data_IF_905513567112
#
_entry.id   IF_905513567112
#
_cell.length_a   1.000
_cell.length_b   1.000
_cell.length_c   1.000
_cell.angle_alpha   90.00
_cell.angle_beta   90.00
_cell.angle_gamma   90.00
#
_symmetry.space_group_name_H-M   'P 1'
#
loop_
_entity.id
_entity.type
_entity.pdbx_description
1 polymer ?
#
# COMPACT_ATOMS: atom_id res chain seq x y z
N UNK A 1 -1.93 -7.14 -13.60
CA UNK A 1 -1.89 -6.85 -14.74
C UNK A 1 -1.42 -9.00 -16.08
N UNK A 2 -0.71 -9.88 -15.00
CA UNK A 2 0.40 -10.64 -15.23
C UNK A 2 -0.51 -11.80 -16.06
N UNK A 3 -1.84 -11.84 -15.53
CA UNK A 3 -2.72 -12.88 -16.00
C UNK A 3 -3.59 -12.37 -17.40
N UNK A 4 -3.87 -11.20 -17.42
CA UNK A 4 -5.23 -10.39 -18.39
C UNK A 4 -4.97 -10.87 -19.66
N UNK A 5 -3.61 -10.80 -19.94
CA UNK A 5 -3.22 -10.58 -21.81
C UNK A 5 -3.66 -12.49 -22.38
N UNK A 6 -3.48 -13.37 -21.38
CA UNK A 6 -3.67 -14.42 -21.75
C UNK A 6 -5.50 -14.76 -22.39
N UNK A 7 -6.50 -13.96 -21.69
CA UNK A 7 -7.83 -13.88 -22.33
C UNK A 7 -7.47 -13.69 -23.49
N UNK A 8 -7.14 -12.61 -23.90
CA UNK A 8 -6.96 -11.69 -25.64
C UNK A 8 -6.46 -13.05 -26.39
N UNK A 9 -5.14 -13.34 -25.97
CA UNK A 9 -4.24 -13.97 -26.49
C UNK A 9 -4.94 -15.62 -27.07
N UNK A 10 -5.94 -16.32 -26.25
CA UNK A 10 -6.65 -17.07 -26.39
C UNK A 10 -8.13 -16.81 -27.09
N UNK A 11 -8.65 -15.65 -26.83
CA UNK A 11 -9.39 -15.29 -28.26
C UNK A 11 -8.58 -15.02 -29.55
N UNK A 12 -7.58 -14.65 -30.06
CA UNK A 12 -6.71 -14.45 -31.00
C UNK A 12 -6.53 -15.68 -31.26
N UNK A 13 -5.94 -16.48 -30.54
CA UNK A 13 -5.51 -18.08 -31.59
C UNK A 13 -7.04 -18.69 -31.57
N UNK A 14 -7.89 -18.63 -30.93
CA UNK A 14 -9.18 -19.41 -31.29
C UNK A 14 -9.89 -18.78 -32.96
N UNK A 15 -9.56 -17.56 -32.65
CA UNK A 15 -10.04 -16.70 -34.25
C UNK A 15 -9.33 -17.09 -34.96
N UNK A 16 -7.97 -17.13 -34.86
CA UNK A 16 -6.87 -17.67 -36.21
C UNK A 16 -7.68 -19.25 -36.20
N UNK A 17 -7.14 -19.74 -35.70
CA UNK A 17 -8.11 -21.37 -35.80
C UNK A 17 -9.35 -21.57 -36.80
N UNK A 18 -10.18 -21.12 -36.35
CA UNK A 18 -11.54 -20.53 -37.21
C UNK A 18 -11.81 -20.26 -38.35
N UNK A 19 -11.02 -18.75 -38.74
CA UNK A 19 -10.72 -18.22 -39.69
C UNK A 19 -9.74 -19.28 -40.77
N UNK A 20 -8.30 -19.73 -40.04
CA UNK A 20 -7.71 -20.23 -40.92
C UNK A 20 -6.56 -18.86 -41.22
N UNK A 21 -6.61 -17.97 -40.56
CA UNK A 21 -5.66 -16.28 -40.44
C UNK A 21 -5.12 -15.97 -39.88
N UNK A 22 -3.98 -15.07 -39.64
CA UNK A 22 -3.41 -14.70 -38.63
C UNK A 22 -3.81 -13.72 -37.92
N UNK A 23 -4.56 -13.45 -36.71
CA UNK A 23 -5.67 -12.70 -36.19
C UNK A 23 -4.96 -11.83 -34.83
N UNK A 24 -5.05 -10.41 -34.74
CA UNK A 24 -4.28 -9.79 -33.84
C UNK A 24 -5.70 -9.08 -33.38
N UNK A 25 -5.50 -8.94 -31.89
CA UNK A 25 -6.49 -8.81 -30.57
C UNK A 25 -5.44 -6.66 -29.76
N UNK A 26 -6.51 -5.88 -29.99
CA UNK A 26 -5.75 -4.82 -29.29
C UNK A 26 -6.97 -4.21 -28.68
N UNK A 27 -7.12 -4.21 -27.74
CA UNK A 27 -8.36 -2.99 -27.24
C UNK A 27 -7.55 -1.87 -27.40
N UNK A 28 -9.06 -0.84 -27.48
CA UNK A 28 -8.41 0.51 -26.96
C UNK A 28 -8.44 0.81 -25.42
N UNK A 29 -8.27 1.97 -25.19
CA UNK A 29 -8.25 2.65 -23.66
C UNK A 29 -9.63 2.35 -23.47
N UNK A 30 -10.90 2.37 -23.41
CA UNK A 30 -12.16 2.63 -22.97
C UNK A 30 -12.47 1.12 -23.11
N UNK A 31 -12.39 0.28 -23.37
CA UNK A 31 -12.43 -1.60 -23.96
C UNK A 31 -11.65 -1.72 -22.77
N UNK A 32 -10.52 -1.39 -22.75
CA UNK A 32 -9.54 -1.77 -20.88
C UNK A 32 -9.64 -1.39 -19.93
N UNK A 33 -10.09 -0.46 -19.78
CA UNK A 33 -10.71 0.05 -18.67
C UNK A 33 -11.89 0.07 -18.02
N UNK A 34 -12.53 -0.66 -19.15
CA UNK A 34 -14.24 -1.29 -18.45
C UNK A 34 -13.94 -3.13 -18.39
N UNK A 35 -13.13 -3.29 -19.59
CA UNK A 35 -13.26 -4.95 -19.74
C UNK A 35 -12.26 -6.21 -18.81
N UNK A 36 -11.08 -5.08 -18.60
CA UNK A 36 -10.06 -5.80 -17.84
C UNK A 36 -9.81 -5.40 -16.01
N UNK A 37 -9.71 -6.26 -15.42
CA UNK A 37 -9.12 -5.54 -13.80
C UNK A 37 -7.96 -4.58 -13.79
N UNK A 38 -8.27 -4.19 -12.68
CA UNK A 38 -7.46 -2.95 -12.34
C UNK A 38 -6.52 -2.90 -10.82
N UNK A 39 -5.77 -2.35 -10.81
CA UNK A 39 -5.27 -2.48 -8.61
C UNK A 39 -6.61 -2.36 -8.18
N UNK A 40 -6.41 -3.28 -7.11
CA UNK A 40 -7.45 -3.30 -5.85
C UNK A 40 -7.69 -1.66 -5.59
N UNK A 41 -8.49 -0.76 -5.47
CA UNK A 41 -8.63 0.01 -4.49
C UNK A 41 -9.75 -0.76 -3.15
N UNK A 42 -9.30 0.35 -2.44
CA UNK A 42 -9.43 -0.35 -0.76
C UNK A 42 -10.20 1.33 0.12
N UNK A 43 -11.20 0.82 0.75
CA UNK A 43 -11.52 1.27 2.03
C UNK A 43 -11.38 0.85 2.98
N UNK A 44 -10.32 2.24 3.91
CA UNK A 44 -9.86 1.58 5.55
C UNK A 44 -10.49 2.13 6.24
N UNK A 45 -11.19 1.67 7.12
CA UNK A 45 -11.41 2.50 8.40
C UNK A 45 -10.55 2.42 9.71
N UNK A 46 -10.04 3.10 10.34
CA UNK A 46 -8.85 2.39 11.31
C UNK A 46 -8.93 3.74 12.87
N UNK A 47 -8.49 3.41 14.01
CA UNK A 47 -8.50 3.69 14.94
C UNK A 47 -7.03 3.60 15.16
N UNK A 48 -6.93 4.96 15.60
CA UNK A 48 -5.36 5.12 16.33
C UNK A 48 -5.20 5.53 18.06
N UNK A 49 -4.40 4.69 18.89
CA UNK A 49 -4.55 5.53 20.19
C UNK A 49 -2.91 5.53 19.85
N UNK A 50 -2.55 6.97 20.50
CA UNK A 50 -1.45 7.85 20.69
C UNK A 50 -0.85 8.98 21.82
N UNK A 51 0.29 9.32 22.05
CA UNK A 51 -0.05 10.19 23.21
C UNK A 51 0.42 11.80 22.45
N UNK A 52 0.56 12.34 23.46
CA UNK A 52 0.77 13.95 22.89
C UNK A 52 2.11 14.48 22.23
N UNK A 53 3.16 13.16 22.27
CA UNK A 53 4.41 13.21 21.94
C UNK A 53 4.41 12.93 20.07
N UNK A 54 2.91 12.23 20.02
CA UNK A 54 2.85 11.25 18.36
C UNK A 54 3.45 10.03 18.62
N UNK A 55 3.82 9.84 19.61
CA UNK A 55 3.84 7.91 19.86
C UNK A 55 2.67 6.98 19.88
N UNK A 56 2.87 6.41 18.77
CA UNK A 56 1.50 5.44 18.54
C UNK A 56 1.52 4.04 19.63
N UNK A 57 0.33 4.31 20.41
CA UNK A 57 0.54 2.63 20.89
C UNK A 57 -0.72 1.80 21.15
N UNK A 58 -1.94 2.06 20.07
CA UNK A 58 -2.34 0.95 19.57
C UNK A 58 -2.76 1.17 17.72
N UNK A 59 -3.27 0.36 16.90
CA UNK A 59 -3.78 0.50 15.69
C UNK A 59 -4.79 -0.80 15.17
N UNK A 60 -6.03 0.08 15.34
CA UNK A 60 -7.03 -1.55 14.54
C UNK A 60 -7.40 -0.48 12.92
N UNK A 61 -7.55 -1.57 12.51
CA UNK A 61 -7.35 -1.40 11.13
C UNK A 61 -8.38 -2.41 10.40
N UNK A 62 -9.50 -1.97 9.70
CA UNK A 62 -9.97 -2.88 8.32
C UNK A 62 -9.84 -2.89 7.31
N UNK A 63 -9.71 -3.11 6.43
CA UNK A 63 -9.54 -3.13 4.84
C UNK A 63 -10.34 -3.51 3.83
N UNK A 64 -11.19 -2.82 3.50
CA UNK A 64 -12.09 -3.30 2.30
C UNK A 64 -11.41 -3.35 0.77
N UNK A 65 -11.17 -4.56 0.63
CA UNK A 65 -10.92 -4.48 -0.86
C UNK A 65 -11.49 -4.42 -2.07
N UNK A 66 -11.47 -3.92 -2.65
CA UNK A 66 -12.88 -4.24 -3.99
C UNK A 66 -12.82 -5.12 -5.43
N UNK A 67 -12.90 -6.44 -5.30
CA UNK A 67 -12.56 -7.56 -5.55
C UNK A 67 -13.03 -7.80 -7.52
N UNK A 68 -14.60 -7.03 -7.36
CA UNK A 68 -15.23 -7.13 -8.41
C UNK A 68 -16.06 -8.46 -7.97
N UNK A 69 -16.52 -9.30 -9.58
CA UNK A 69 -17.39 -10.32 -9.71
C UNK A 69 -17.32 -11.46 -9.29
N UNK A 70 -15.63 -11.27 -9.17
CA UNK A 70 -14.96 -13.02 -9.11
C UNK A 70 -13.29 -12.66 -8.21
N UNK A 71 -13.51 -13.26 -7.16
CA UNK A 71 -12.25 -13.36 -6.42
C UNK A 71 -11.07 -13.32 -6.85
N UNK A 72 -10.13 -13.41 -8.10
CA UNK A 72 -9.34 -13.39 -8.99
C UNK A 72 -8.31 -13.23 -7.72
N UNK A 73 -7.15 -12.89 -8.13
CA UNK A 73 -6.15 -12.78 -6.99
C UNK A 73 -6.66 -11.68 -5.82
N UNK A 74 -7.74 -11.24 -5.52
CA UNK A 74 -7.84 -10.67 -4.45
C UNK A 74 -7.61 -10.98 -2.88
N UNK A 75 -7.77 -12.34 -2.35
CA UNK A 75 -7.30 -12.82 -1.22
C UNK A 75 -5.78 -12.40 -0.92
N UNK A 76 -4.69 -13.07 -1.93
CA UNK A 76 -3.52 -12.96 -1.91
C UNK A 76 -3.00 -11.49 -1.78
N UNK A 77 -3.67 -10.50 -2.63
CA UNK A 77 -3.43 -9.10 -2.43
C UNK A 77 -3.91 -8.44 -1.12
N UNK A 78 -4.87 -9.12 -0.74
CA UNK A 78 -5.16 -7.69 0.84
C UNK A 78 -4.82 -8.63 1.80
N UNK A 79 -3.86 -10.15 1.60
CA UNK A 79 -2.88 -10.83 3.21
C UNK A 79 -2.02 -9.73 2.45
N UNK A 80 -0.82 -9.51 1.51
CA UNK A 80 -0.06 -8.67 1.03
C UNK A 80 -0.03 -7.40 1.44
N UNK A 81 -1.53 -7.10 1.74
CA UNK A 81 -1.97 -5.63 2.46
C UNK A 81 -1.18 -5.47 3.74
N UNK A 82 -2.24 -6.44 4.08
CA UNK A 82 -1.59 -6.71 6.09
C UNK A 82 -0.63 -6.61 6.56
N UNK A 83 0.28 -7.33 5.63
CA UNK A 83 1.86 -7.60 5.86
C UNK A 83 2.60 -6.17 5.77
N UNK A 84 1.85 -5.22 5.05
CA UNK A 84 2.66 -3.84 5.04
C UNK A 84 1.91 -2.62 6.19
N UNK A 85 0.75 -3.29 6.74
CA UNK A 85 0.23 -2.44 7.50
C UNK A 85 1.03 -1.86 8.73
N UNK A 86 2.14 -2.28 8.89
CA UNK A 86 3.29 -1.83 9.78
C UNK A 86 4.21 -0.77 8.93
N UNK A 87 4.48 -1.24 7.77
CA UNK A 87 5.61 -0.68 7.23
C UNK A 87 6.76 -0.68 7.71
N UNK A 88 7.54 0.76 7.82
CA UNK A 88 8.66 0.76 8.99
C UNK A 88 8.26 0.88 10.62
N UNK A 89 7.22 0.77 10.77
CA UNK A 89 6.58 1.37 12.34
C UNK A 89 6.68 0.40 12.97
N UNK A 90 6.61 0.61 14.69
CA UNK A 90 6.61 -0.66 15.54
C UNK A 90 5.38 0.15 16.49
N UNK A 91 4.25 -0.91 16.48
CA UNK A 91 3.25 -0.49 17.36
C UNK A 91 2.71 -1.43 18.66
N UNK A 92 2.83 -1.43 19.90
CA UNK A 92 2.76 -2.03 21.14
C UNK A 92 1.56 -3.08 21.25
N UNK A 93 0.44 -2.64 20.43
CA UNK A 93 -0.88 -3.67 20.46
C UNK A 93 -1.48 -2.88 18.72
N UNK A 94 -1.92 -4.28 17.66
CA UNK A 94 -2.24 -4.02 16.83
C UNK A 94 -3.21 -5.02 16.40
N UNK A 95 -4.54 -4.79 16.04
CA UNK A 95 -5.44 -5.28 15.41
C UNK A 95 -5.31 -4.94 14.07
N UNK A 96 -5.50 -5.96 12.84
CA UNK A 96 -6.06 -5.69 12.02
C UNK A 96 -6.40 -6.67 10.67
N UNK A 97 -7.08 -6.49 9.81
CA UNK A 97 -8.30 -6.87 9.12
C UNK A 97 -8.74 -6.74 7.62
N UNK A 98 -8.71 -7.67 7.12
CA UNK A 98 -8.65 -7.45 5.41
C UNK A 98 -9.98 -8.69 4.61
N UNK A 99 -10.90 -7.65 4.20
CA UNK A 99 -11.84 -8.53 3.71
C UNK A 99 -11.74 -7.77 1.78
N UNK A 100 -11.26 -8.97 1.15
CA UNK A 100 -12.13 -8.88 -0.38
C UNK A 100 -13.73 -8.79 -0.42
N UNK A 101 -14.09 -7.97 -1.04
CA UNK A 101 -15.47 -7.56 -1.47
C UNK A 101 -16.08 -7.95 -2.64
N UNK A 102 -16.92 -8.76 -2.79
CA UNK A 102 -17.59 -8.85 -4.38
C UNK A 102 -18.08 -7.37 -4.56
N UNK A 103 -18.12 -6.87 -5.88
CA UNK A 103 -18.72 -6.01 -6.30
C UNK A 103 -19.25 -6.14 -7.43
N UNK A 104 -20.20 -5.45 -8.16
CA UNK A 104 -20.63 -5.14 -9.68
C UNK A 104 -19.81 -4.30 -10.63
N UNK A 105 -18.32 -4.92 -10.39
CA UNK A 105 -17.14 -4.34 -11.39
C UNK A 105 -16.74 -5.47 -12.12
N UNK A 106 -15.94 -5.69 -13.07
CA UNK A 106 -14.81 -6.67 -13.43
C UNK A 106 -13.91 -6.91 -12.53
N UNK A 107 -13.43 -8.20 -12.26
CA UNK A 107 -12.40 -8.25 -11.31
C UNK A 107 -11.42 -7.74 -11.71
N UNK A 108 -10.78 -7.01 -9.75
CA UNK A 108 -9.46 -6.76 -10.12
C UNK A 108 -8.63 -7.39 -9.65
N UNK A 109 -7.34 -7.52 -9.85
CA UNK A 109 -6.05 -8.34 -10.22
C UNK A 109 -5.44 -7.84 -9.87
N UNK A 110 -3.98 -8.55 -9.99
CA UNK A 110 -2.46 -8.36 -9.63
C UNK A 110 -2.03 -7.03 -9.66
N UNK A 111 -1.83 -6.44 -9.51
CA UNK A 111 -1.08 -5.27 -10.09
C UNK A 111 0.34 -4.92 -9.28
N UNK A 112 1.58 -4.90 -9.82
CA UNK A 112 2.84 -4.41 -9.56
C UNK A 112 2.69 -3.99 -7.75
N UNK A 113 3.39 -4.82 -7.15
CA UNK A 113 3.22 -4.29 -5.71
C UNK A 113 2.06 -4.89 -4.91
N UNK A 114 1.14 -5.72 -5.51
CA UNK A 114 0.37 -6.55 -5.34
C UNK A 114 -0.06 -6.30 -3.63
N UNK A 115 -0.59 -4.79 -3.25
CA UNK A 115 -1.51 -5.38 -2.20
C UNK A 115 -0.42 -4.15 -1.13
N UNK A 116 1.36 -4.40 -1.61
CA UNK A 116 1.94 -3.89 -0.30
C UNK A 116 1.70 -2.17 -0.66
N UNK A 117 1.42 -1.39 -1.88
CA UNK A 117 1.46 0.12 -1.26
C UNK A 117 0.22 0.53 -1.21
N UNK A 118 -0.81 -0.07 -1.50
CA UNK A 118 -1.98 0.16 -0.33
C UNK A 118 -2.04 0.19 1.06
N UNK A 119 -1.35 -1.29 1.57
CA UNK A 119 -1.04 -1.06 2.72
C UNK A 119 0.08 -0.34 3.34
N UNK A 120 0.80 0.24 2.96
CA UNK A 120 2.01 1.29 3.29
C UNK A 120 1.62 2.76 3.39
N UNK A 121 0.23 3.28 2.21
CA UNK A 121 -0.39 4.29 1.87
C UNK A 121 -1.35 4.52 3.28
N UNK A 122 -1.80 3.56 3.39
CA UNK A 122 -2.92 3.64 4.73
C UNK A 122 -1.67 4.39 5.88
N UNK A 123 -0.99 3.65 6.54
CA UNK A 123 -0.03 4.14 7.50
C UNK A 123 0.83 5.03 7.09
N UNK A 124 0.96 5.20 5.82
CA UNK A 124 1.76 6.84 6.19
C UNK A 124 0.85 7.97 6.44
N UNK A 125 -0.43 7.73 5.51
CA UNK A 125 -1.51 8.51 6.36
C UNK A 125 -1.77 8.62 7.55
N UNK A 126 -1.56 7.49 8.65
CA UNK A 126 -1.98 7.61 10.32
C UNK A 126 -1.01 8.67 10.27
N UNK A 127 0.81 8.66 9.90
CA UNK A 127 1.55 9.40 10.66
C UNK A 127 1.49 10.97 9.84
N UNK A 128 1.26 11.17 8.89
CA UNK A 128 0.88 12.85 8.67
C UNK A 128 -0.53 13.49 9.83
N UNK A 129 -1.48 12.07 9.60
CA UNK A 129 -2.66 13.08 10.43
C UNK A 129 -2.47 13.02 12.28
N UNK A 130 -1.64 12.00 12.56
CA UNK A 130 -1.39 11.90 13.97
C UNK A 130 -0.08 13.34 14.01
N UNK A 131 0.69 13.86 13.09
CA UNK A 131 1.47 15.06 13.37
C UNK A 131 0.43 16.49 13.06
N UNK A 132 -0.58 16.18 12.21
CA UNK A 132 -1.55 17.55 12.23
C UNK A 132 -2.10 17.61 12.87
N UNK A 133 -2.77 16.37 13.51
CA UNK A 133 -3.61 16.74 14.73
C UNK A 133 -2.41 17.22 15.86
N UNK A 134 -1.65 16.97 16.17
CA UNK A 134 -0.69 17.22 17.21
C UNK A 134 0.09 18.86 17.16
N UNK A 135 0.12 19.37 15.91
CA UNK A 135 1.20 20.23 15.03
C UNK A 135 2.37 19.70 15.41
N UNK A 136 2.73 18.44 15.15
CA UNK A 136 3.81 18.24 15.49
C UNK A 136 4.94 17.90 13.51
N UNK A 137 5.99 18.01 13.71
CA UNK A 137 6.83 17.51 12.19
C UNK A 137 6.59 16.33 11.81
N UNK A 138 5.84 16.00 10.87
CA UNK A 138 5.76 14.76 10.40
C UNK A 138 6.77 13.64 10.26
N UNK A 139 7.93 14.18 10.10
CA UNK A 139 9.35 13.19 10.24
C UNK A 139 9.50 13.19 11.64
N UNK A 140 9.09 13.61 12.29
CA UNK A 140 9.48 13.34 14.10
C UNK A 140 8.51 12.18 14.55
N UNK A 141 7.06 12.22 13.87
CA UNK A 141 6.10 11.68 14.45
C UNK A 141 6.67 10.19 14.02
N UNK A 142 7.17 9.91 12.71
CA UNK A 142 7.97 8.84 11.61
C UNK A 142 8.88 8.27 13.05
N UNK A 143 9.86 9.20 13.22
CA UNK A 143 11.42 8.78 13.90
C UNK A 143 11.27 8.28 15.41
N UNK A 144 9.89 8.28 15.94
CA UNK A 144 9.19 7.88 17.27
C UNK A 144 9.05 6.82 17.07
N UNK A 145 8.39 6.45 15.96
CA UNK A 145 7.65 5.14 15.76
C UNK A 145 8.05 4.10 14.75
N UNK A 146 9.91 4.42 14.47
CA UNK A 146 10.20 3.40 13.83
C UNK A 146 10.40 2.13 14.71
N UNK A 147 10.65 0.81 13.79
CA UNK A 147 11.20 -0.35 14.39
C UNK A 147 12.75 0.09 15.09
N UNK A 148 13.07 -0.84 16.17
CA UNK A 148 14.48 -0.16 16.44
C UNK A 148 15.07 -1.58 17.39
N UNK A 149 16.02 -1.45 18.51
CA UNK A 149 16.24 -2.45 19.57
C UNK A 149 14.83 -2.89 19.79
N UNK A 150 15.03 -4.11 20.71
CA UNK A 150 13.74 -4.33 21.42
C UNK A 150 13.35 -4.07 22.57
N UNK A 151 11.75 -3.61 22.83
CA UNK A 151 11.13 -4.37 22.29
C UNK A 151 11.06 -4.45 20.70
N UNK A 152 11.30 -3.39 20.55
CA UNK A 152 10.65 -2.82 18.93
C UNK A 152 10.99 -3.14 17.75
N UNK A 153 11.86 -4.49 17.76
CA UNK A 153 12.71 -5.20 16.70
C UNK A 153 11.76 -6.49 16.14
N UNK A 154 10.50 -6.74 16.59
CA UNK A 154 9.78 -7.40 16.06
C UNK A 154 8.33 -7.27 15.31
N UNK A 155 7.81 -7.53 14.15
CA UNK A 155 6.48 -7.02 13.62
C UNK A 155 5.22 -7.91 14.24
N UNK A 156 4.06 -7.31 14.26
CA UNK A 156 3.17 -7.88 14.67
C UNK A 156 2.76 -9.55 14.52
N UNK A 157 3.23 -9.76 13.53
CA UNK A 157 3.33 -11.31 13.17
C UNK A 157 4.07 -11.93 13.53
N UNK A 158 5.47 -11.91 14.37
CA UNK A 158 6.56 -11.78 14.90
C UNK A 158 7.29 -12.70 14.63
N UNK A 159 8.02 -11.96 13.19
CA UNK A 159 9.33 -11.59 12.60
C UNK A 159 9.97 -10.60 12.91
N UNK A 160 10.85 -11.71 13.54
CA UNK A 160 12.33 -10.44 14.11
C UNK A 160 12.88 -9.58 13.27
N UNK A 161 12.81 -8.10 12.87
CA UNK A 161 13.63 -6.98 12.06
C UNK A 161 14.63 -7.18 12.56
N UNK A 162 16.17 -7.59 11.41
CA UNK A 162 17.28 -7.53 11.52
C UNK A 162 17.95 -6.28 11.11
N UNK A 163 19.05 -5.56 11.42
CA UNK A 163 19.73 -4.59 10.43
C UNK A 163 18.92 -3.95 10.00
N UNK A 164 18.41 -3.06 10.76
CA UNK A 164 17.24 -1.94 10.30
C UNK A 164 18.01 -0.49 10.00
N UNK A 165 17.93 -0.35 8.94
CA UNK A 165 19.05 0.63 8.06
C UNK A 165 17.78 2.04 8.08
N UNK A 166 16.81 2.32 7.94
CA UNK A 166 15.87 3.27 8.01
C UNK A 166 16.38 4.72 9.14
N UNK A 167 16.88 4.72 9.95
CA UNK A 167 17.20 5.52 10.89
C UNK A 167 18.53 6.19 10.41
N UNK A 168 19.10 5.39 10.04
CA UNK A 168 20.45 6.32 9.30
C UNK A 168 20.57 6.26 7.66
N UNK A 169 19.74 6.17 6.78
CA UNK A 169 18.96 6.11 5.59
C UNK A 169 18.71 8.02 6.04
N UNK A 170 17.26 7.60 6.79
CA UNK A 170 16.79 9.20 6.87
C UNK A 170 18.04 10.14 6.87
N UNK A 171 18.83 10.07 8.29
CA UNK A 171 19.99 10.88 8.47
C UNK A 171 21.33 11.14 7.40
N UNK A 172 21.12 10.45 6.59
CA UNK A 172 22.11 10.45 5.38
C UNK A 172 21.75 11.37 4.42
N UNK A 173 20.23 10.96 4.19
CA UNK A 173 19.47 11.83 3.21
C UNK A 173 19.08 13.38 3.39
N UNK A 174 18.88 13.75 4.59
CA UNK A 174 18.87 14.62 5.57
C UNK A 174 19.84 15.66 5.44
N UNK A 175 21.05 14.88 5.43
CA UNK A 175 22.34 16.09 5.74
C UNK A 175 22.98 16.55 3.95
N UNK A 176 22.18 15.09 3.07
CA UNK A 176 22.45 15.58 2.07
C UNK A 176 21.44 16.31 0.92
N UNK A 177 20.36 16.99 1.73
CA UNK A 177 19.27 17.91 0.84
C UNK A 177 18.68 19.14 1.21
N UNK A 178 20.18 19.35 2.61
CA UNK A 178 19.76 20.23 3.26
C UNK A 178 18.27 21.02 4.16
N UNK A 179 17.84 20.32 4.55
CA UNK A 179 16.46 20.28 4.85
C UNK A 179 15.86 20.80 5.75
N UNK A 180 16.51 22.08 6.64
CA UNK A 180 16.32 23.11 6.96
C UNK A 180 16.25 24.09 6.12
N UNK A 181 17.35 24.71 4.94
CA UNK A 181 17.16 25.47 4.22
C UNK A 181 16.37 25.25 3.26
N UNK A 182 16.22 23.85 2.34
CA UNK A 182 14.62 23.70 1.63
C UNK A 182 13.59 24.36 2.33
N UNK A 183 13.23 24.03 3.98
CA UNK A 183 11.75 24.49 4.25
C UNK A 183 12.02 25.68 4.74
N UNK A 184 13.06 26.84 5.22
CA UNK A 184 12.98 27.90 4.83
C UNK A 184 12.60 28.75 3.52
N UNK A 185 12.86 28.08 2.31
CA UNK A 185 13.21 27.90 0.86
C UNK A 185 11.35 28.15 0.40
N UNK A 186 10.95 26.99 1.11
CA UNK A 186 9.22 27.14 0.64
C UNK A 186 8.52 28.01 1.85
N UNK A 187 9.10 28.11 2.80
CA UNK A 187 7.99 29.30 3.56
C UNK A 187 8.15 30.50 3.13
N UNK A 188 9.44 31.13 2.65
CA UNK A 188 9.48 32.28 1.92
C UNK A 188 8.63 32.37 0.53
N UNK A 189 8.27 31.32 0.16
CA UNK A 189 7.93 31.37 -0.92
C UNK A 189 5.87 31.48 -1.03
N UNK A 190 5.44 30.63 0.11
CA UNK A 190 4.34 30.78 0.45
C UNK A 190 3.91 31.92 1.40
#
# INVERSE_FOLDING_TARGET
KETQSNLFACLAALAAKKWNRACKIRPDRDDDMTATGKRHDFVVDYDVGYDDAGKIHAVEAVYGARAGFSSDLSGPVTDRALFHADNAYWYPAVRVRSEPLYTNIVSNTAFRGFGGPQGMAVVENVMERVASELGLDPLEVRRRNLYGEAPRDRTPYGQQVRDFRIPRLIDELLERVDLPQRRADVAAFN
#
